data_IF_175883084309
#
_entry.id   IF_175883084309
#
_cell.length_a   1.000
_cell.length_b   1.000
_cell.length_c   1.000
_cell.angle_alpha   90.00
_cell.angle_beta   90.00
_cell.angle_gamma   90.00
#
_symmetry.space_group_name_H-M   'P 1'
#
loop_
_entity.id
_entity.type
_entity.pdbx_description
1 polymer ?
#
# COMPACT_ATOMS: atom_id res chain seq x y z
N UNK A 1 -7.10 -8.38 -19.25
CA UNK A 1 -5.77 -9.58 -19.65
C UNK A 1 -5.51 -9.14 -18.07
N UNK A 2 -6.33 -9.80 -16.78
CA UNK A 2 -6.01 -10.32 -15.51
C UNK A 2 -5.17 -11.24 -15.71
N UNK A 3 -4.73 -12.10 -16.25
CA UNK A 3 -3.82 -12.78 -15.83
C UNK A 3 -2.40 -12.11 -16.04
N UNK A 4 -2.05 -11.49 -16.71
CA UNK A 4 -0.87 -10.82 -17.25
C UNK A 4 -0.83 -9.51 -16.06
N UNK A 5 -1.47 -8.95 -15.35
CA UNK A 5 -1.60 -8.19 -14.22
C UNK A 5 -0.77 -9.09 -13.21
N UNK A 6 -0.99 -10.36 -13.00
CA UNK A 6 -0.91 -11.03 -11.57
C UNK A 6 0.91 -11.54 -12.03
N UNK A 7 1.34 -11.62 -13.30
CA UNK A 7 2.70 -12.04 -13.80
C UNK A 7 3.48 -10.93 -13.77
N UNK A 8 2.61 -10.12 -13.57
CA UNK A 8 4.09 -8.57 -13.67
C UNK A 8 3.77 -7.76 -12.42
N UNK A 9 3.72 -8.57 -11.34
CA UNK A 9 3.78 -7.81 -9.95
C UNK A 9 5.03 -6.50 -9.59
N UNK A 10 5.90 -7.84 -9.96
CA UNK A 10 7.20 -7.00 -9.71
C UNK A 10 7.24 -5.66 -10.33
N UNK A 11 7.47 -6.24 -12.04
CA UNK A 11 7.45 -4.72 -13.11
C UNK A 11 6.18 -4.16 -12.91
N UNK A 12 5.12 -4.33 -12.60
CA UNK A 12 3.85 -3.35 -11.91
C UNK A 12 4.26 -2.38 -10.14
N UNK A 13 4.93 -2.87 -9.83
CA UNK A 13 5.25 -2.23 -8.47
C UNK A 13 6.78 -1.16 -8.71
N UNK A 14 7.38 -1.45 -9.87
CA UNK A 14 8.48 -0.15 -10.61
C UNK A 14 7.05 1.04 -11.53
N UNK A 15 6.44 0.64 -11.84
CA UNK A 15 5.95 1.77 -12.69
C UNK A 15 4.74 2.08 -11.53
N UNK A 16 4.51 1.57 -10.60
CA UNK A 16 3.31 2.26 -9.29
C UNK A 16 3.96 3.49 -9.03
N UNK A 17 3.42 4.46 -9.00
CA UNK A 17 3.72 5.93 -7.89
C UNK A 17 3.33 6.13 -7.20
N UNK A 18 1.94 5.99 -6.61
CA UNK A 18 1.03 6.37 -5.83
C UNK A 18 0.14 5.04 -5.25
N UNK A 19 0.17 4.52 -4.45
CA UNK A 19 -0.61 3.82 -3.54
C UNK A 19 -1.58 4.59 -2.54
N UNK A 20 -3.48 3.64 -2.44
CA UNK A 20 -4.12 4.65 -2.04
C UNK A 20 -4.02 3.31 -0.79
N UNK A 21 -4.22 3.91 0.75
CA UNK A 21 -4.62 2.94 1.63
C UNK A 21 -5.82 3.14 1.94
N UNK A 22 -6.92 2.07 2.24
CA UNK A 22 -8.33 2.43 3.10
C UNK A 22 -8.06 2.03 4.31
N UNK A 23 -7.94 2.73 5.28
CA UNK A 23 -8.12 2.13 6.28
C UNK A 23 -6.54 2.64 6.92
N UNK A 24 -5.47 3.44 6.40
CA UNK A 24 -4.37 3.20 6.73
C UNK A 24 -3.89 3.78 7.95
N UNK A 25 -5.24 4.19 8.75
CA UNK A 25 -4.53 4.30 10.71
C UNK A 25 -4.58 2.79 11.31
N UNK A 26 -5.15 2.09 10.54
CA UNK A 26 -4.81 0.26 10.97
C UNK A 26 -3.23 -0.03 11.21
N UNK A 27 -3.08 -0.85 12.53
CA UNK A 27 -1.83 -0.72 12.86
C UNK A 27 -0.62 -1.77 11.81
N UNK A 28 -1.52 -2.59 11.33
CA UNK A 28 -0.86 -3.05 10.08
C UNK A 28 -0.69 -2.12 8.67
N UNK A 29 -1.64 -1.67 8.53
CA UNK A 29 -1.34 -0.60 7.70
C UNK A 29 -0.56 0.51 7.53
N UNK A 30 -0.76 0.71 8.23
CA UNK A 30 0.41 2.01 8.49
C UNK A 30 1.96 1.45 8.21
N UNK A 31 2.07 0.52 9.14
CA UNK A 31 3.09 -0.01 8.87
C UNK A 31 3.83 -0.50 7.57
N UNK A 32 2.87 -0.71 6.35
CA UNK A 32 2.89 -0.96 4.99
C UNK A 32 3.28 0.12 4.40
N UNK A 33 2.49 1.45 4.72
CA UNK A 33 2.54 2.63 3.81
C UNK A 33 3.68 3.30 4.52
N UNK A 34 4.12 3.45 5.50
CA UNK A 34 5.99 3.94 5.95
C UNK A 34 6.77 3.53 5.16
N UNK A 35 7.27 1.76 5.26
CA UNK A 35 7.94 1.31 4.68
C UNK A 35 8.14 1.63 2.68
N UNK A 36 6.83 1.76 2.32
CA UNK A 36 6.69 1.98 1.02
C UNK A 36 6.76 3.48 0.88
N UNK A 37 6.47 4.71 1.76
CA UNK A 37 7.10 5.91 1.80
C UNK A 37 8.73 6.36 1.64
N UNK A 38 9.03 5.46 2.52
CA UNK A 38 10.44 5.49 2.50
C UNK A 38 11.03 4.92 1.25
N UNK A 39 10.26 4.12 0.63
CA UNK A 39 10.84 3.43 -0.96
C UNK A 39 10.91 4.90 -2.04
N UNK A 40 10.32 5.13 -1.79
CA UNK A 40 10.01 6.87 -2.84
C UNK A 40 8.66 6.84 -3.42
N UNK A 41 7.81 5.73 -2.58
CA UNK A 41 6.24 6.00 -3.57
C UNK A 41 5.44 7.42 -2.54
N UNK A 42 4.46 7.66 -3.84
CA UNK A 42 3.54 8.54 -2.75
C UNK A 42 2.89 8.05 -2.11
N UNK A 43 2.51 8.16 -0.97
CA UNK A 43 1.36 7.36 -0.30
C UNK A 43 0.17 8.20 -0.22
N UNK A 44 -1.06 8.00 0.05
CA UNK A 44 -2.30 8.87 -0.01
C UNK A 44 -2.71 7.64 0.75
N UNK A 45 -4.39 8.02 1.77
CA UNK A 45 -4.97 6.75 2.59
C UNK A 45 -6.21 7.40 3.20
N UNK A 46 -7.23 6.61 3.47
CA UNK A 46 -8.29 7.28 4.16
C UNK A 46 -8.53 6.56 5.61
N UNK A 47 -9.25 7.30 6.07
CA UNK A 47 -9.88 6.55 7.82
C UNK A 47 -10.88 7.14 7.73
N UNK A 48 -11.64 6.32 8.77
CA UNK A 48 -12.73 7.04 9.35
C UNK A 48 -12.62 8.25 10.33
N UNK A 49 -11.35 8.19 10.98
CA UNK A 49 -10.94 9.01 12.61
C UNK A 49 -9.60 9.26 11.93
N UNK A 50 -8.94 10.48 12.51
CA UNK A 50 -7.84 10.70 12.67
C UNK A 50 -7.45 10.05 13.99
N UNK A 51 -6.10 9.78 13.71
CA UNK A 51 -5.24 8.81 15.01
C UNK A 51 -3.75 9.02 14.85
N UNK A 52 -3.52 8.34 15.90
CA UNK A 52 -1.36 8.70 16.20
C UNK A 52 -1.03 8.30 14.47
N UNK A 53 -1.33 7.48 14.21
CA UNK A 53 -0.69 6.52 12.87
C UNK A 53 -1.07 7.36 11.76
N UNK A 54 -2.49 8.33 11.59
CA UNK A 54 -2.62 8.86 10.66
C UNK A 54 -1.84 10.30 10.69
N UNK A 55 -1.80 10.83 12.07
CA UNK A 55 -0.58 11.97 11.95
C UNK A 55 0.83 11.94 11.97
N UNK A 56 1.04 10.80 12.12
CA UNK A 56 2.47 10.12 11.93
C UNK A 56 2.70 10.13 10.07
N UNK A 57 1.31 9.30 9.57
CA UNK A 57 1.98 9.35 8.14
C UNK A 57 1.85 10.39 7.34
N UNK A 58 1.08 11.48 7.64
CA UNK A 58 0.83 12.92 7.41
C UNK A 58 1.97 13.56 7.38
N UNK A 59 3.03 13.47 8.64
CA UNK A 59 4.00 13.80 9.27
C UNK A 59 4.91 13.79 8.01
N UNK A 60 4.86 12.21 8.13
CA UNK A 60 5.94 11.77 7.34
C UNK A 60 5.73 11.62 5.25
N UNK A 61 4.64 12.77 5.22
CA UNK A 61 4.38 13.21 3.79
C UNK A 61 3.46 12.23 2.89
N UNK A 62 2.57 11.65 3.31
CA UNK A 62 1.23 11.00 3.41
C UNK A 62 0.55 12.10 3.31
N UNK A 63 -0.74 12.26 2.48
CA UNK A 63 -1.88 12.90 2.11
C UNK A 63 -3.22 12.04 2.91
N UNK A 64 -3.59 12.17 3.79
CA UNK A 64 -4.68 11.72 4.79
C UNK A 64 -5.79 12.20 4.76
N UNK A 65 -6.98 11.68 4.24
CA UNK A 65 -8.05 11.94 4.08
C UNK A 65 -8.92 11.60 5.15
N UNK A 66 -9.34 12.46 5.88
CA UNK A 66 -10.82 12.34 6.96
C UNK A 66 -11.95 11.99 6.57
N UNK A 67 -12.99 10.44 6.45
CA UNK A 67 -13.38 10.07 5.78
C UNK A 67 -13.42 9.10 4.50
N UNK A 68 -14.44 8.61 4.03
CA UNK A 68 -14.12 7.95 2.91
C UNK A 68 -14.66 8.61 1.95
N UNK A 69 -14.10 8.68 -0.02
CA UNK A 69 -14.92 9.57 -0.92
C UNK A 69 -14.54 8.54 -2.12
N UNK A 70 -15.31 9.10 -2.98
CA UNK A 70 -14.59 8.26 -4.35
C UNK A 70 -13.24 9.22 -4.62
N UNK A 71 -13.49 10.50 -4.69
CA UNK A 71 -12.10 11.42 -5.12
C UNK A 71 -11.22 11.40 -4.71
N UNK A 72 -11.05 10.43 -3.11
CA UNK A 72 -9.92 9.83 -2.58
C UNK A 72 -8.44 8.99 -3.31
N UNK A 73 -8.98 8.22 -4.42
CA UNK A 73 -8.86 7.22 -4.67
C UNK A 73 -8.21 8.26 -6.26
N UNK A 74 -8.38 9.32 -6.77
CA UNK A 74 -8.10 10.09 -8.19
C UNK A 74 -6.48 9.95 -8.52
N UNK A 75 -6.19 10.15 -7.48
CA UNK A 75 -4.15 9.55 -8.03
C UNK A 75 -3.70 8.51 -7.66
N UNK A 76 -4.50 7.64 -7.07
CA UNK A 76 -3.53 6.46 -7.00
C UNK A 76 -3.85 5.57 -8.32
N UNK A 77 -2.83 4.90 -8.27
CA UNK A 77 -2.06 3.14 -8.91
C UNK A 77 -2.58 2.19 -8.68
N UNK A 78 -2.57 2.12 -7.30
CA UNK A 78 -3.39 1.11 -6.82
C UNK A 78 -4.09 1.21 -5.34
N UNK A 79 -4.91 0.18 -4.99
CA UNK A 79 -5.13 0.56 -3.79
C UNK A 79 -5.34 -0.66 -2.62
N UNK A 80 -5.15 -0.17 -1.57
CA UNK A 80 -4.51 -1.33 -0.73
C UNK A 80 -5.96 -1.17 0.37
N UNK A 81 -6.27 -2.48 0.91
CA UNK A 81 -7.40 -2.35 1.73
C UNK A 81 -7.41 -3.08 3.27
N UNK A 82 -7.84 -2.73 4.12
CA UNK A 82 -7.84 -4.12 5.30
C UNK A 82 -9.11 -4.85 5.15
N UNK A 83 -8.59 -5.97 6.25
CA UNK A 83 -9.79 -6.69 6.06
C UNK A 83 -11.08 -6.39 6.48
N UNK A 84 -11.37 -5.34 7.22
CA UNK A 84 -12.52 -4.31 7.78
C UNK A 84 -13.22 -3.83 6.43
N UNK A 85 -12.37 -3.65 5.51
CA UNK A 85 -13.13 -2.67 4.10
C UNK A 85 -13.80 -3.91 3.21
N UNK A 86 -15.38 -3.41 3.39
CA UNK A 86 -15.81 -4.20 2.24
C UNK A 86 -16.17 -3.23 0.97
N UNK A 87 -16.76 -3.86 -0.11
CA UNK A 87 -17.29 -3.65 -1.18
C UNK A 87 -18.42 -2.39 -0.94
N UNK A 88 -19.26 -1.86 -0.22
CA UNK A 88 -19.87 -0.80 0.41
C UNK A 88 -19.32 0.67 0.63
N UNK A 89 -17.82 0.10 0.65
CA UNK A 89 -16.77 1.76 0.73
C UNK A 89 -17.01 2.22 -0.62
N UNK A 90 -17.07 3.29 -0.76
CA UNK A 90 -16.84 4.53 -1.62
C UNK A 90 -15.30 4.42 -2.54
N UNK A 91 -14.51 4.09 -1.28
CA UNK A 91 -13.48 3.99 -2.32
C UNK A 91 -13.30 2.62 -3.01
N UNK A 92 -13.70 1.57 -2.26
CA UNK A 92 -13.26 0.09 -2.88
C UNK A 92 -14.46 0.20 -4.80
N UNK A 93 -15.11 0.82 -4.46
CA UNK A 93 -16.32 1.19 -5.47
C UNK A 93 -15.81 1.80 -6.60
N UNK A 94 -15.22 2.83 -6.28
CA UNK A 94 -14.38 3.66 -6.91
C UNK A 94 -13.25 2.84 -7.56
N UNK A 95 -12.53 2.50 -7.19
CA UNK A 95 -11.32 1.88 -7.67
C UNK A 95 -11.55 0.44 -8.67
N UNK A 96 -13.11 -0.19 -8.31
CA UNK A 96 -13.32 -1.45 -9.01
C UNK A 96 -13.91 -0.80 -10.91
N UNK A 97 -14.58 0.07 -10.58
CA UNK A 97 -15.15 1.20 -11.37
C UNK A 97 -14.56 2.14 -12.58
N UNK A 98 -12.84 2.11 -11.98
CA UNK A 98 -11.45 2.22 -12.50
C UNK A 98 -10.77 1.36 -13.09
N UNK A 99 -11.08 0.48 -12.65
CA UNK A 99 -10.04 -1.26 -13.08
C UNK A 99 -8.54 -0.51 -12.48
N UNK A 100 -8.86 -0.35 -11.46
CA UNK A 100 -7.70 -0.31 -10.09
C UNK A 100 -7.41 -1.30 -9.59
N UNK A 101 -6.04 -1.72 -9.96
CA UNK A 101 -5.68 -3.24 -8.58
C UNK A 101 -6.15 -2.86 -7.45
N UNK A 102 -6.89 -4.36 -7.00
CA UNK A 102 -7.49 -3.94 -4.86
C UNK A 102 -7.14 -5.03 -4.71
N UNK A 103 -5.46 -4.73 -3.76
CA UNK A 103 -5.06 -5.65 -3.06
C UNK A 103 -5.47 -5.76 -1.51
N UNK A 104 -5.37 -6.80 -0.72
CA UNK A 104 -6.18 -6.90 0.50
C UNK A 104 -4.26 -6.37 1.01
N UNK A 105 -4.62 -6.19 2.28
CA UNK A 105 -3.25 -5.93 3.39
C UNK A 105 -1.98 -6.70 2.98
N UNK A 106 -2.81 -8.18 3.12
CA UNK A 106 -1.94 -9.64 3.50
C UNK A 106 -1.44 -9.56 1.78
N UNK A 107 -2.37 -9.25 0.44
CA UNK A 107 -1.36 -9.30 -0.60
C UNK A 107 -0.39 -8.36 -0.55
N UNK A 108 -0.59 -7.55 -0.08
CA UNK A 108 0.32 -6.29 -0.86
C UNK A 108 1.42 -6.31 0.36
N UNK A 109 1.55 -7.15 1.32
CA UNK A 109 2.66 -7.59 2.19
C UNK A 109 3.40 -8.56 1.17
N UNK A 110 2.67 -9.76 0.80
CA UNK A 110 3.16 -10.59 -0.25
C UNK A 110 4.00 -9.96 -1.12
N UNK A 111 3.44 -9.25 -1.80
CA UNK A 111 4.38 -8.47 -2.85
C UNK A 111 5.44 -7.28 -2.57
N UNK A 112 5.10 -6.66 -1.23
CA UNK A 112 6.23 -6.20 -0.75
C UNK A 112 7.52 -7.41 -0.32
N UNK A 113 7.32 -8.35 -0.04
CA UNK A 113 8.27 -9.52 0.45
C UNK A 113 9.06 -9.56 -0.62
N UNK A 114 8.13 -10.22 -1.74
CA UNK A 114 8.74 -10.60 -2.95
C UNK A 114 9.86 -9.58 -4.02
N UNK A 115 9.03 -8.37 -3.99
CA UNK A 115 9.85 -7.57 -4.79
C UNK A 115 11.40 -7.16 -3.88
N UNK A 116 11.00 -6.95 -2.62
CA UNK A 116 12.54 -7.05 -1.40
C UNK A 116 13.29 -8.09 -1.82
N UNK A 117 12.48 -9.57 -1.67
CA UNK A 117 13.24 -10.69 -2.09
C UNK A 117 14.26 -10.97 -3.52
N UNK A 118 13.38 -9.92 -4.37
CA UNK A 118 14.32 -10.11 -5.78
C UNK A 118 15.23 -9.23 -5.87
N UNK A 119 15.07 -7.77 -5.20
CA UNK A 119 16.39 -6.79 -4.78
C UNK A 119 17.58 -7.29 -4.16
N UNK A 120 17.55 -8.14 -2.92
CA UNK A 120 17.79 -8.66 -2.34
C UNK A 120 19.23 -9.72 -2.82
N UNK A 121 18.43 -10.82 -3.67
CA UNK A 121 19.02 -11.30 -4.75
C UNK A 121 20.55 -10.85 -5.87
N UNK A 122 19.93 -10.04 -6.21
CA UNK A 122 20.28 -9.30 -7.19
C UNK A 122 21.79 -8.46 -6.49
N UNK A 123 21.51 -7.68 -5.56
CA UNK A 123 22.46 -7.16 -4.87
C UNK A 123 23.05 -7.76 -3.93
N UNK A 124 23.04 -8.73 -3.78
CA UNK A 124 24.06 -9.50 -2.35
C UNK A 124 24.54 -8.98 -1.19
N UNK A 125 23.79 -7.71 -1.19
CA UNK A 125 24.51 -7.32 0.30
C UNK A 125 22.96 -7.04 1.11
N UNK A 126 22.27 -6.53 0.72
CA UNK A 126 21.36 -6.24 1.46
C UNK A 126 20.08 -7.28 2.01
N UNK A 127 20.66 -8.14 1.76
CA UNK A 127 19.44 -9.62 2.50
C UNK A 127 19.34 -9.66 4.09
N UNK A 128 20.28 -9.21 4.61
CA UNK A 128 19.75 -8.97 6.38
C UNK A 128 18.96 -7.88 6.68
N UNK A 129 19.74 -6.53 6.13
CA UNK A 129 18.95 -5.71 6.41
C UNK A 129 17.30 -5.66 5.72
N UNK A 130 16.91 -5.91 4.94
CA UNK A 130 15.76 -6.65 4.21
C UNK A 130 15.37 -7.21 4.71
N UNK A 131 15.40 -8.61 5.45
CA UNK A 131 15.05 -9.24 6.07
C UNK A 131 14.43 -8.51 7.66
N UNK A 132 15.52 -7.72 8.35
CA UNK A 132 15.17 -6.77 9.16
C UNK A 132 13.75 -5.78 8.82
N UNK A 133 13.75 -5.36 7.71
CA UNK A 133 12.68 -4.06 7.44
C UNK A 133 11.56 -5.03 7.69
N UNK A 134 11.29 -6.22 7.07
CA UNK A 134 10.29 -7.04 6.45
C UNK A 134 9.66 -7.44 8.60
N UNK A 135 10.59 -7.71 9.11
CA UNK A 135 10.50 -8.40 10.38
C UNK A 135 9.95 -7.35 11.14
N UNK A 136 10.28 -6.28 10.89
CA UNK A 136 9.28 -4.94 11.64
C UNK A 136 8.02 -4.78 11.28
N UNK A 137 7.72 -4.62 10.25
CA UNK A 137 6.49 -4.96 9.35
C UNK A 137 5.38 -6.00 9.66
N UNK A 138 5.73 -6.99 10.02
CA UNK A 138 5.44 -7.80 10.69
C UNK A 138 5.07 -8.01 12.32
N UNK A 139 6.07 -7.22 12.67
CA UNK A 139 5.53 -7.01 14.04
C UNK A 139 4.35 -6.12 14.78
#
# INVERSE_FOLDING_TARGET
MPAKRLQHSIPEMRRIKTLHFIGIGGAGMCGIAEVLQNQGYAITGSDIAESTNTRRLRDLGATIFIGHAESNIESADVVVYSSAVTMKNPEMRAAAAANLPLLARAEMLAELMRYRHSIAIAGTHGKTTTTSLLASVLA
#
